data_IF_755917783974
#
_entry.id   IF_755917783974
#
_cell.length_a   1.000
_cell.length_b   1.000
_cell.length_c   1.000
_cell.angle_alpha   90.00
_cell.angle_beta   90.00
_cell.angle_gamma   90.00
#
_symmetry.space_group_name_H-M   'P 1'
#
loop_
_entity.id
_entity.type
_entity.pdbx_description
1 polymer ?
#
# COMPACT_ATOMS: atom_id res chain seq x y z
N UNK A 1 14.53 -13.98 -4.68
CA UNK A 1 13.28 -13.77 -4.31
C UNK A 1 12.74 -15.18 -4.01
N UNK A 2 11.35 -15.51 -3.16
CA UNK A 2 11.08 -16.73 -3.03
C UNK A 2 10.55 -17.07 -4.01
N UNK A 3 10.69 -18.16 -4.36
CA UNK A 3 9.64 -19.37 -5.39
C UNK A 3 8.02 -18.96 -4.82
N UNK A 4 7.26 -18.58 -5.50
CA UNK A 4 6.07 -18.79 -4.88
C UNK A 4 5.12 -19.05 -6.29
N UNK A 5 4.86 -20.49 -6.15
CA UNK A 5 4.26 -21.21 -7.09
C UNK A 5 2.52 -21.25 -6.75
N UNK A 6 1.50 -21.76 -7.89
CA UNK A 6 0.29 -21.77 -7.05
C UNK A 6 0.06 -23.14 -6.20
N UNK A 7 0.80 -24.06 -6.63
CA UNK A 7 1.29 -25.90 -5.22
C UNK A 7 1.59 -24.54 -3.46
N UNK A 8 1.74 -23.28 -3.87
CA UNK A 8 2.12 -23.22 -2.67
C UNK A 8 1.00 -21.96 -1.92
N UNK A 9 -0.21 -21.84 -2.37
CA UNK A 9 -0.98 -20.65 -2.19
C UNK A 9 -2.15 -21.55 -1.21
N UNK A 10 -1.67 -20.41 -0.52
CA UNK A 10 -3.03 -20.64 1.16
C UNK A 10 -4.19 -21.61 0.61
N UNK A 11 -4.52 -22.07 1.97
CA UNK A 11 -6.07 -22.87 1.60
C UNK A 11 -6.78 -21.63 1.32
N UNK A 12 -8.39 -22.35 0.50
CA UNK A 12 -9.40 -21.20 1.19
C UNK A 12 -9.85 -20.76 2.58
N UNK A 13 -10.00 -19.59 2.06
CA UNK A 13 -10.06 -18.95 3.24
C UNK A 13 -11.69 -19.18 4.42
N UNK A 14 -11.04 -19.68 6.03
CA UNK A 14 -12.14 -20.14 6.44
C UNK A 14 -12.35 -19.13 7.88
N UNK A 15 -11.15 -18.61 8.67
CA UNK A 15 -11.47 -17.09 9.41
C UNK A 15 -10.27 -16.16 8.99
N UNK A 16 -10.76 -15.13 9.55
CA UNK A 16 -10.10 -13.70 9.33
C UNK A 16 -8.52 -13.70 9.04
N UNK A 17 -8.15 -14.35 9.55
CA UNK A 17 -6.79 -14.20 9.53
C UNK A 17 -6.15 -14.99 8.31
N UNK A 18 -6.70 -16.04 7.87
CA UNK A 18 -6.26 -16.95 6.68
C UNK A 18 -6.90 -15.91 5.24
N UNK A 19 -7.30 -15.22 5.48
CA UNK A 19 -7.77 -13.61 4.17
C UNK A 19 -6.44 -12.72 4.37
N UNK A 20 -5.97 -12.49 5.61
CA UNK A 20 -4.49 -12.00 5.48
C UNK A 20 -3.44 -12.60 5.03
N UNK A 21 -2.94 -13.97 5.37
CA UNK A 21 -2.24 -14.88 4.65
C UNK A 21 -2.29 -14.79 3.02
N UNK A 22 -3.84 -14.96 2.49
CA UNK A 22 -3.92 -14.91 1.42
C UNK A 22 -3.08 -13.41 0.15
N UNK A 23 -4.17 -12.70 1.07
CA UNK A 23 -3.28 -11.73 0.76
C UNK A 23 -1.66 -11.35 0.27
N UNK A 24 -1.19 -11.67 1.63
CA UNK A 24 0.54 -11.97 1.93
C UNK A 24 0.87 -12.62 0.63
N UNK A 25 0.94 -13.38 0.19
CA UNK A 25 1.09 -14.86 -0.64
C UNK A 25 0.55 -13.82 -1.93
N UNK A 26 -0.64 -13.26 -2.26
CA UNK A 26 -0.77 -12.35 -3.90
C UNK A 26 0.00 -11.62 -3.80
N UNK A 27 0.57 -10.69 -2.92
CA UNK A 27 1.35 -9.45 -2.66
C UNK A 27 2.80 -10.05 -3.27
N UNK A 28 3.19 -11.06 -2.68
CA UNK A 28 4.96 -11.84 -3.10
C UNK A 28 4.67 -12.51 -4.53
N UNK A 29 3.29 -12.85 -5.11
CA UNK A 29 3.69 -13.06 -6.48
C UNK A 29 3.88 -12.00 -7.31
N UNK A 30 3.16 -10.71 -6.79
CA UNK A 30 3.22 -9.67 -7.28
C UNK A 30 4.71 -9.11 -7.41
N UNK A 31 5.09 -9.03 -6.17
CA UNK A 31 6.38 -8.37 -6.10
C UNK A 31 7.47 -9.24 -6.73
N UNK A 32 7.24 -10.03 -6.80
CA UNK A 32 7.99 -11.73 -7.55
C UNK A 32 8.25 -11.21 -9.32
N UNK A 33 7.14 -10.62 -9.66
CA UNK A 33 6.62 -10.79 -11.29
C UNK A 33 7.01 -9.27 -11.90
N UNK A 34 6.68 -8.25 -11.17
CA UNK A 34 6.53 -7.09 -11.28
C UNK A 34 7.68 -6.30 -11.20
N UNK A 35 8.55 -6.43 -9.63
CA UNK A 35 9.70 -5.95 -9.25
C UNK A 35 10.94 -6.36 -9.32
N UNK A 36 11.19 -7.75 -9.85
CA UNK A 36 12.15 -8.68 -10.29
C UNK A 36 13.39 -7.48 -11.57
N UNK A 37 14.73 -7.59 -11.53
CA UNK A 37 15.05 -6.76 -12.43
C UNK A 37 14.88 -7.30 -13.78
N UNK A 38 15.23 -8.64 -13.56
CA UNK A 38 14.87 -9.21 -14.92
C UNK A 38 13.82 -9.77 -15.35
N UNK A 39 12.80 -9.45 -14.98
CA UNK A 39 11.29 -9.72 -14.97
C UNK A 39 10.76 -8.79 -16.70
N UNK A 40 10.28 -8.86 -17.61
CA UNK A 40 10.12 -8.71 -18.83
C UNK A 40 8.31 -7.98 -18.37
N UNK A 41 8.27 -6.50 -18.49
CA UNK A 41 6.40 -6.16 -18.45
C UNK A 41 5.76 -6.89 -18.67
N UNK A 42 4.35 -6.55 -18.25
CA UNK A 42 3.14 -7.36 -18.07
C UNK A 42 2.72 -7.61 -19.60
N UNK A 43 2.66 -8.51 -20.07
CA UNK A 43 1.41 -8.73 -20.59
C UNK A 43 -0.11 -8.06 -20.54
N UNK A 44 -0.91 -7.32 -21.50
CA UNK A 44 -2.01 -7.30 -21.07
C UNK A 44 -3.20 -8.25 -20.00
N UNK A 45 -3.23 -9.49 -20.35
CA UNK A 45 -3.76 -10.82 -20.28
C UNK A 45 -3.08 -11.08 -18.89
N UNK A 46 -1.45 -11.29 -18.68
CA UNK A 46 -1.00 -11.37 -17.45
C UNK A 46 -1.49 -10.57 -16.32
N UNK A 47 -1.69 -9.12 -16.77
CA UNK A 47 -1.81 -7.75 -15.95
C UNK A 47 -3.68 -8.48 -15.46
N UNK A 48 -4.29 -8.07 -15.94
CA UNK A 48 -5.40 -8.86 -16.17
C UNK A 48 -5.90 -9.61 -14.89
N UNK A 49 -5.23 -10.96 -15.16
CA UNK A 49 -5.46 -12.07 -14.53
C UNK A 49 -4.74 -11.89 -13.41
N UNK A 50 -3.70 -11.06 -12.48
CA UNK A 50 -2.98 -11.05 -11.51
C UNK A 50 -4.28 -9.97 -10.78
N UNK A 51 -4.68 -8.67 -11.46
CA UNK A 51 -5.69 -8.01 -11.02
C UNK A 51 -7.12 -8.71 -10.51
N UNK A 52 -7.56 -9.71 -11.75
CA UNK A 52 -8.43 -10.27 -11.14
C UNK A 52 -8.46 -10.97 -9.90
N UNK A 53 -7.30 -11.76 -9.72
CA UNK A 53 -6.96 -12.41 -8.75
C UNK A 53 -7.29 -11.54 -7.32
N UNK A 54 -6.60 -10.17 -7.01
CA UNK A 54 -6.60 -9.13 -6.14
C UNK A 54 -7.61 -8.93 -5.60
N UNK A 55 -8.81 -8.24 -7.25
CA UNK A 55 -10.09 -8.13 -6.87
C UNK A 55 -11.03 -9.32 -6.74
N UNK A 56 -10.75 -10.50 -6.81
CA UNK A 56 -11.57 -11.77 -6.17
C UNK A 56 -11.59 -12.21 -4.69
N UNK A 57 -10.14 -11.60 -4.40
CA UNK A 57 -9.57 -12.02 -2.95
C UNK A 57 -9.94 -10.55 -1.63
N UNK A 58 -10.41 -9.07 -2.85
CA UNK A 58 -10.98 -7.83 -2.22
C UNK A 58 -12.62 -8.05 -1.72
N UNK A 59 -13.04 -8.91 -2.94
CA UNK A 59 -14.58 -9.32 -2.89
C UNK A 59 -15.50 -10.10 -2.11
N UNK A 60 -14.17 -11.11 -1.66
CA UNK A 60 -14.60 -11.99 -0.74
C UNK A 60 -14.14 -11.50 0.70
N UNK A 61 -14.08 -10.44 0.84
CA UNK A 61 -13.80 -10.36 2.39
C UNK A 61 -15.06 -10.15 3.34
N UNK A 62 -14.84 -10.82 4.47
CA UNK A 62 -16.40 -10.62 5.44
C UNK A 62 -16.28 -9.44 5.59
N UNK A 63 -17.53 -8.58 6.44
CA UNK A 63 -17.73 -7.74 7.48
C UNK A 63 -17.04 -7.28 7.89
N UNK A 64 -16.21 -8.03 8.75
CA UNK A 64 -15.26 -8.22 9.81
C UNK A 64 -14.04 -7.10 9.30
N UNK A 65 -13.40 -6.64 8.06
CA UNK A 65 -13.10 -6.29 7.01
C UNK A 65 -13.20 -5.04 6.71
N UNK A 66 -14.29 -4.37 6.85
CA UNK A 66 -15.08 -3.22 6.66
C UNK A 66 -14.96 -2.20 7.68
N UNK A 67 -14.01 -1.05 6.87
CA UNK A 67 -13.50 -0.02 7.53
C UNK A 67 -14.73 0.60 8.36
N UNK A 68 -14.15 1.03 9.57
CA UNK A 68 -15.24 2.38 10.13
C UNK A 68 -14.88 3.59 10.06
N UNK A 69 -15.32 4.56 8.97
CA UNK A 69 -15.14 6.19 8.92
C UNK A 69 -15.68 6.67 10.18
N UNK A 70 -14.64 7.38 10.33
CA UNK A 70 -14.89 8.22 11.80
C UNK A 70 -14.75 9.71 11.46
N UNK A 71 -14.98 10.75 10.16
CA UNK A 71 -14.67 12.03 10.14
C UNK A 71 -14.69 13.26 11.20
N UNK A 72 -13.85 13.45 12.36
CA UNK A 72 -13.58 14.72 12.57
C UNK A 72 -14.04 13.84 14.10
N UNK A 73 -13.63 12.66 14.36
CA UNK A 73 -13.63 12.06 15.14
C UNK A 73 -12.01 11.63 15.87
N UNK A 74 -11.29 11.72 16.97
CA UNK A 74 -10.21 11.36 17.27
C UNK A 74 -8.64 12.81 16.83
N UNK A 75 -7.66 12.43 16.54
CA UNK A 75 -6.83 13.38 16.49
C UNK A 75 -6.77 14.01 15.11
N UNK A 76 -6.74 15.70 14.97
CA UNK A 76 -6.61 16.38 14.10
C UNK A 76 -5.54 15.41 13.16
N UNK A 77 -6.01 15.06 12.02
CA UNK A 77 -4.75 14.34 10.86
C UNK A 77 -5.57 15.59 9.62
N UNK A 78 -4.20 15.03 8.66
CA UNK A 78 -4.88 15.43 7.44
C UNK A 78 -5.14 14.11 6.60
N UNK A 79 -5.42 13.21 6.81
CA UNK A 79 -5.14 11.75 6.91
C UNK A 79 -6.88 11.43 7.41
N UNK A 80 -7.83 10.64 6.18
CA UNK A 80 -8.80 9.98 7.04
C UNK A 80 -9.01 8.93 8.12
N UNK A 81 -9.99 9.18 8.89
CA UNK A 81 -10.13 8.25 10.08
C UNK A 81 -10.51 7.30 9.56
N UNK A 82 -9.62 5.89 9.39
CA UNK A 82 -10.31 4.37 8.70
C UNK A 82 -9.84 3.57 9.81
N UNK A 83 -10.57 3.31 10.82
CA UNK A 83 -10.58 2.45 11.89
C UNK A 83 -10.80 0.78 11.05
N UNK A 84 -9.89 -0.28 11.33
CA UNK A 84 -10.31 -1.53 11.22
C UNK A 84 -10.32 -2.46 12.49
N UNK A 85 -11.28 -3.31 12.90
CA UNK A 85 -11.14 -4.05 13.87
C UNK A 85 -10.06 -4.52 14.83
N UNK A 86 -9.46 -5.59 13.89
CA UNK A 86 -8.16 -6.14 14.59
C UNK A 86 -6.87 -5.54 13.37
N UNK A 87 -5.61 -5.78 14.23
CA UNK A 87 -4.43 -5.09 13.54
C UNK A 87 -3.89 -5.94 12.18
N UNK A 88 -4.27 -7.24 12.37
CA UNK A 88 -4.08 -7.88 10.92
C UNK A 88 -5.14 -7.77 10.12
N UNK A 89 -5.93 -6.83 10.34
CA UNK A 89 -7.04 -6.63 9.15
C UNK A 89 -6.32 -5.19 8.81
N UNK A 90 -5.86 -4.46 9.97
CA UNK A 90 -4.75 -3.61 9.28
C UNK A 90 -3.94 -3.87 8.22
N UNK A 91 -3.10 -4.89 8.39
CA UNK A 91 -2.00 -5.09 7.98
C UNK A 91 -2.30 -6.18 6.65
N UNK A 92 -3.66 -6.77 6.44
CA UNK A 92 -4.47 -7.61 4.98
C UNK A 92 -4.74 -6.28 4.38
N UNK A 93 -5.25 -4.96 4.27
CA UNK A 93 -5.47 -4.26 3.64
C UNK A 93 -4.01 -3.13 3.12
N UNK A 94 -3.41 -3.10 4.03
CA UNK A 94 -2.01 -2.36 3.95
C UNK A 94 -1.50 -3.29 2.74
N UNK A 95 -1.41 -4.66 2.94
CA UNK A 95 -0.78 -5.58 1.59
C UNK A 95 -1.67 -5.45 0.24
N UNK A 96 -3.08 -5.67 0.66
CA UNK A 96 -3.77 -5.12 -0.61
C UNK A 96 -3.21 -3.78 -1.21
N UNK A 97 -3.24 -2.86 -0.66
CA UNK A 97 -3.15 -1.50 -0.77
C UNK A 97 -1.85 -1.27 -1.91
N UNK A 98 -0.74 -2.29 -1.79
CA UNK A 98 0.67 -2.07 -1.60
C UNK A 98 0.36 -2.75 -2.89
N UNK A 99 -0.16 -3.95 -3.38
CA UNK A 99 -0.35 -4.71 -4.45
C UNK A 99 -1.38 -3.81 -5.36
N UNK A 100 -1.88 -3.56 -5.44
CA UNK A 100 -2.72 -2.61 -6.63
C UNK A 100 -1.67 -1.49 -6.57
N UNK A 101 -0.99 -0.72 -5.73
CA UNK A 101 -0.04 0.31 -6.03
C UNK A 101 1.05 -0.62 -7.42
N UNK A 102 1.61 -1.25 -6.91
CA UNK A 102 2.50 -1.84 -8.01
C UNK A 102 1.94 -2.72 -9.06
N UNK A 103 0.68 -2.99 -9.28
CA UNK A 103 -0.37 -3.35 -10.36
C UNK A 103 0.22 -1.96 -11.64
N UNK A 104 -0.70 -0.96 -10.39
CA UNK A 104 -0.98 0.12 -11.47
C UNK A 104 0.37 1.03 -11.96
N UNK A 105 1.16 0.29 -11.29
CA UNK A 105 2.61 1.08 -12.11
C UNK A 105 3.03 -0.24 -12.47
N UNK A 106 2.54 -1.49 -13.17
CA UNK A 106 2.93 -2.68 -14.01
C UNK A 106 2.10 -2.29 -14.99
N UNK A 107 1.19 -1.66 -15.49
CA UNK A 107 -0.12 -1.66 -16.18
C UNK A 107 0.35 -0.94 -17.64
N UNK A 108 0.65 -2.49 -18.27
CA UNK A 108 0.71 -2.44 -19.81
C UNK A 108 0.37 -1.16 -21.13
N UNK A 109 1.00 -0.22 -21.48
CA UNK A 109 1.03 1.05 -22.09
C UNK A 109 -0.43 0.56 -23.12
N UNK A 110 -1.14 1.19 -23.27
CA UNK A 110 -2.19 1.28 -24.71
C UNK A 110 -2.07 1.77 -25.86
N UNK A 111 -0.80 1.42 -26.24
CA UNK A 111 -0.60 1.61 -28.05
C UNK A 111 -0.15 3.12 -28.07
N UNK A 112 0.19 3.33 -28.88
CA UNK A 112 0.94 4.64 -28.92
C UNK A 112 0.07 5.99 -29.19
N UNK A 113 -0.03 6.54 -27.69
CA UNK A 113 -1.00 7.98 -27.15
C UNK A 113 -0.35 9.06 -27.31
N UNK A 114 -1.05 9.94 -27.97
CA UNK A 114 -1.15 11.75 -27.97
C UNK A 114 -0.36 12.52 -26.97
N UNK A 115 0.67 13.43 -27.16
CA UNK A 115 0.69 14.22 -26.06
C UNK A 115 -0.13 14.01 -25.05
N UNK A 116 -1.32 14.85 -25.36
CA UNK A 116 -2.39 14.84 -24.15
C UNK A 116 -2.70 14.31 -23.38
N UNK A 117 -2.80 12.64 -24.06
CA UNK A 117 -3.44 11.56 -24.04
C UNK A 117 -2.68 10.95 -22.87
N UNK A 118 -1.05 10.67 -23.05
CA UNK A 118 0.02 10.91 -22.26
C UNK A 118 -0.18 11.86 -20.57
N UNK A 119 -0.71 12.51 -21.10
CA UNK A 119 -0.54 13.69 -19.59
C UNK A 119 -1.79 13.30 -18.94
N UNK A 120 -2.60 12.93 -19.54
CA UNK A 120 -4.02 12.70 -18.75
C UNK A 120 -3.64 10.91 -18.00
N UNK A 121 -3.35 10.28 -18.65
CA UNK A 121 -2.92 8.63 -18.51
C UNK A 121 -1.91 8.94 -17.12
N UNK A 122 -0.58 9.91 -17.00
CA UNK A 122 0.24 10.24 -16.20
C UNK A 122 -0.71 11.00 -14.83
N UNK A 123 -1.56 11.45 -15.33
CA UNK A 123 -2.32 12.26 -14.11
C UNK A 123 -3.42 11.64 -13.23
N UNK A 124 -3.99 9.96 -14.00
CA UNK A 124 -5.07 9.54 -13.68
C UNK A 124 -4.17 8.33 -13.08
N UNK A 125 -2.83 7.81 -13.71
CA UNK A 125 -1.64 7.03 -12.45
C UNK A 125 -1.54 7.68 -11.33
N UNK A 126 -1.29 8.80 -11.28
CA UNK A 126 -0.60 9.87 -10.10
C UNK A 126 -1.87 9.79 -9.09
N UNK A 127 -3.04 9.71 -9.18
CA UNK A 127 -4.54 10.09 -8.36
C UNK A 127 -4.50 8.20 -8.03
N UNK A 128 -4.42 7.26 -8.60
CA UNK A 128 -3.88 6.13 -8.37
C UNK A 128 -3.34 5.57 -7.28
N UNK A 129 -2.32 6.06 -7.74
CA UNK A 129 -0.98 5.83 -6.31
C UNK A 129 -1.19 6.47 -5.41
N UNK A 130 -1.61 7.94 -5.62
CA UNK A 130 -1.99 8.71 -4.69
C UNK A 130 -3.08 8.20 -3.19
N UNK A 131 -3.91 7.56 -3.96
CA UNK A 131 -5.12 6.91 -3.34
C UNK A 131 -4.32 6.12 -2.37
N UNK A 132 -3.90 5.01 -2.88
CA UNK A 132 -3.31 4.06 -2.11
C UNK A 132 -2.33 4.30 -1.29
N UNK A 133 -1.74 5.37 -1.54
CA UNK A 133 -0.74 5.55 -0.39
C UNK A 133 -1.45 6.00 0.77
N UNK A 134 -2.33 7.29 0.46
CA UNK A 134 -3.47 7.96 1.44
C UNK A 134 -4.18 6.60 2.12
N UNK A 135 -4.50 5.35 1.66
CA UNK A 135 -4.82 4.43 2.38
C UNK A 135 -4.10 3.91 3.79
N UNK A 136 -2.87 3.27 2.67
CA UNK A 136 -1.97 2.55 3.62
C UNK A 136 -1.59 3.38 4.69
N UNK A 137 -1.16 5.09 4.70
CA UNK A 137 -1.19 5.61 6.16
C UNK A 137 -2.51 5.86 6.91
N UNK A 138 -3.31 6.35 6.30
CA UNK A 138 -4.43 6.55 6.99
C UNK A 138 -4.95 4.96 8.09
N UNK A 139 -4.83 4.19 7.24
CA UNK A 139 -4.95 2.82 8.20
C UNK A 139 -3.59 2.49 9.14
N UNK A 140 -2.50 3.18 9.29
CA UNK A 140 -1.61 2.97 10.27
C UNK A 140 -1.81 4.04 10.84
N UNK A 141 -2.12 5.03 10.94
CA UNK A 141 -2.33 6.26 12.15
C UNK A 141 -3.61 5.79 12.76
N UNK A 142 -4.47 5.20 12.36
CA UNK A 142 -5.82 5.10 13.01
C UNK A 142 -5.66 3.84 13.90
N UNK A 143 -4.62 3.05 14.02
CA UNK A 143 -3.92 2.14 14.77
C UNK A 143 -3.13 2.30 15.63
N UNK A 144 -3.79 1.78 17.03
CA UNK A 144 -2.64 1.97 17.99
C UNK A 144 -2.12 0.71 18.18
N UNK A 145 -1.93 0.03 17.24
CA UNK A 145 -0.84 -1.67 17.41
C UNK A 145 0.56 -1.84 16.87
N UNK A 146 1.07 -1.78 17.48
CA UNK A 146 2.62 -1.89 16.90
C UNK A 146 3.28 -3.11 15.96
N UNK A 147 2.16 -3.96 16.05
CA UNK A 147 2.56 -5.02 15.01
C UNK A 147 1.93 -4.54 13.74
N UNK A 148 0.52 -3.64 13.85
CA UNK A 148 -0.07 -3.19 12.76
C UNK A 148 1.02 -1.88 12.03
N UNK A 149 1.47 -1.35 12.99
CA UNK A 149 2.94 -0.31 12.42
C UNK A 149 4.16 -1.16 11.44
N UNK A 150 4.72 -2.05 12.32
CA UNK A 150 5.51 -2.76 11.81
C UNK A 150 5.41 -3.86 10.14
N UNK A 151 4.26 -3.76 9.82
CA UNK A 151 3.50 -3.95 8.58
C UNK A 151 3.47 -2.98 8.04
N UNK A 152 3.32 -1.80 8.42
CA UNK A 152 3.33 -0.57 7.61
C UNK A 152 4.43 -0.32 7.26
N UNK A 153 5.62 -0.23 7.61
CA UNK A 153 7.01 0.47 7.29
C UNK A 153 7.34 0.10 5.72
N UNK A 154 7.01 -1.12 5.37
CA UNK A 154 7.36 -1.39 4.13
C UNK A 154 6.58 -0.83 3.01
N UNK A 155 5.36 -1.26 2.95
CA UNK A 155 3.66 -0.62 2.58
C UNK A 155 4.59 1.39 2.68
N UNK A 156 4.95 1.84 3.58
CA UNK A 156 4.99 3.58 3.59
C UNK A 156 6.27 3.37 2.69
N UNK A 157 7.35 2.97 3.16
CA UNK A 157 8.30 3.52 2.04
C UNK A 157 8.12 3.56 0.77
N UNK A 158 7.26 2.10 0.53
CA UNK A 158 7.49 2.02 -1.13
C UNK A 158 6.22 3.10 -1.78
N UNK A 159 5.06 3.95 -0.93
CA UNK A 159 4.36 4.74 -1.40
C UNK A 159 4.41 5.79 -1.13
N UNK A 160 5.69 6.26 -0.54
CA UNK A 160 5.56 7.65 0.27
C UNK A 160 6.02 8.18 -0.91
N UNK A 161 6.19 8.54 -2.59
CA UNK A 161 6.95 9.03 -3.21
C UNK A 161 5.77 9.65 -4.09
N UNK A 162 3.93 9.01 -3.67
CA UNK A 162 3.16 9.50 -4.03
C UNK A 162 2.24 10.20 -3.05
N UNK A 163 2.39 10.84 -1.98
CA UNK A 163 2.18 11.19 -1.05
C UNK A 163 2.25 12.45 -1.75
N UNK A 164 1.93 13.80 -1.69
CA UNK A 164 2.20 15.10 -2.89
C UNK A 164 1.76 15.70 -1.40
N UNK A 165 0.74 16.28 -0.73
CA UNK A 165 0.23 17.23 -0.03
C UNK A 165 1.33 16.88 1.77
N UNK A 166 2.06 18.18 1.25
CA UNK A 166 3.20 18.50 2.50
C UNK A 166 2.52 18.07 3.88
N UNK A 167 1.12 17.95 4.20
CA UNK A 167 0.93 18.29 5.96
C UNK A 167 1.08 16.46 5.91
N UNK A 168 0.35 15.57 5.10
CA UNK A 168 0.45 14.56 5.36
C UNK A 168 1.53 14.09 5.41
N UNK A 169 3.02 14.58 5.00
CA UNK A 169 4.02 13.91 4.75
C UNK A 169 5.00 13.99 5.79
N UNK A 170 4.61 15.55 6.48
CA UNK A 170 5.08 16.24 7.47
C UNK A 170 4.50 15.20 8.83
N UNK A 171 3.08 15.03 9.14
CA UNK A 171 2.39 14.37 10.03
C UNK A 171 2.95 12.79 9.64
N UNK A 172 3.33 12.32 8.66
CA UNK A 172 4.17 10.37 8.50
C UNK A 172 4.89 10.94 8.91
N UNK A 173 6.27 11.55 8.23
CA UNK A 173 7.55 11.79 8.93
C UNK A 173 7.40 11.74 10.57
N UNK A 174 6.42 12.39 11.27
CA UNK A 174 6.43 12.42 12.66
C UNK A 174 5.70 11.11 13.52
N UNK A 175 4.70 10.33 13.05
CA UNK A 175 4.42 9.37 13.57
C UNK A 175 5.53 8.08 12.97
N UNK A 176 5.94 7.88 12.00
CA UNK A 176 7.08 7.28 11.53
C UNK A 176 8.51 7.08 12.75
N UNK A 177 8.91 8.05 12.95
CA UNK A 177 9.91 8.20 14.01
C UNK A 177 9.03 7.94 15.35
N UNK A 178 8.12 8.63 15.54
CA UNK A 178 7.65 7.74 17.04
C UNK A 178 7.21 6.40 17.15
N UNK A 179 6.68 5.50 16.04
CA UNK A 179 6.58 4.51 16.26
C UNK A 179 7.82 3.34 15.43
N UNK A 180 8.47 3.96 15.11
CA UNK A 180 9.89 3.57 14.99
C UNK A 180 10.71 3.18 16.13
N UNK A 181 10.93 4.24 17.33
CA UNK A 181 11.46 3.96 18.78
C UNK A 181 10.56 3.32 19.51
N UNK A 182 9.04 3.42 19.14
CA UNK A 182 8.17 2.44 20.32
C UNK A 182 8.34 0.91 19.54
N UNK A 183 8.80 0.81 18.59
CA UNK A 183 9.04 -0.77 17.77
C UNK A 183 10.35 -1.26 17.63
N UNK A 184 11.23 -0.27 17.70
CA UNK A 184 12.53 -0.52 17.82
C UNK A 184 13.13 -0.81 16.30
N UNK A 185 11.99 -0.79 15.17
CA UNK A 185 12.30 -0.70 13.75
C UNK A 185 13.29 0.56 12.99
N UNK A 186 14.29 0.81 12.28
CA UNK A 186 15.02 1.92 12.20
C UNK A 186 14.18 2.62 10.52
N UNK A 187 13.70 3.60 11.08
CA UNK A 187 12.57 4.01 9.91
C UNK A 187 12.85 5.15 9.62
N UNK A 188 14.20 5.70 9.93
CA UNK A 188 14.51 7.33 9.97
C UNK A 188 14.87 7.35 8.54
N UNK A 189 15.27 6.73 8.07
CA UNK A 189 15.63 6.98 6.28
C UNK A 189 13.86 7.06 5.58
N UNK A 190 12.75 6.30 5.93
CA UNK A 190 11.72 6.36 5.93
C UNK A 190 11.16 8.22 6.04
N UNK A 191 11.41 8.19 6.96
CA UNK A 191 11.26 9.71 7.83
C UNK A 191 11.32 10.32 6.96
N UNK A 192 13.05 10.47 6.77
CA UNK A 192 13.75 11.98 6.03
C UNK A 192 13.48 11.85 4.57
N UNK A 193 12.99 11.15 3.74
CA UNK A 193 12.41 10.86 2.64
C UNK A 193 10.92 11.31 2.37
N UNK A 194 9.96 11.65 3.81
CA UNK A 194 8.83 12.51 3.63
C UNK A 194 8.87 13.67 4.03
N UNK A 195 10.23 14.02 4.77
CA UNK A 195 10.15 15.51 5.22
C UNK A 195 10.88 16.36 4.50
N UNK A 196 10.72 17.93 4.40
CA UNK A 196 10.53 18.56 3.25
C UNK A 196 12.22 18.61 3.27
N UNK A 197 13.02 19.21 2.41
CA UNK A 197 13.97 19.37 1.98
C UNK A 197 14.72 20.11 2.93
N UNK A 198 15.80 19.63 3.96
CA UNK A 198 16.47 20.62 5.15
C UNK A 198 16.69 22.30 4.39
N UNK A 199 16.39 23.03 4.87
CA UNK A 199 17.22 24.22 4.18
C UNK A 199 18.11 24.58 4.90
N UNK A 200 19.12 23.70 4.10
CA UNK A 200 20.97 24.50 4.29
C UNK A 200 20.84 25.97 3.82
N UNK A 201 20.73 26.64 4.63
CA UNK A 201 21.59 27.84 4.37
C UNK A 201 22.58 27.96 4.98
N UNK A 202 23.69 28.07 3.74
CA UNK A 202 24.74 28.47 3.83
C UNK A 202 25.27 29.36 3.92
#
# INVERSE_FOLDING_TARGET
>A
MITLSDQNAPPEPTEDADFANHVTFLLGKIINRCLSVDSQALTALEWEDMKAGLDKWKSSLPSSFDTIQTPGLGKQSSFPSIWALRSWHVSALHYYHTAMGIMWLAQPAVQPLKALQRINDMECLRRKLEYHATEICALALSSDSAPAWVNAFGPIAFCSPWLHDTQKRVEMAQELEKWGKVTGWPVSIIAEALSPPSNITH
#
